data_IF_283116113662
#
_entry.id   IF_283116113662
#
_cell.length_a   1.000
_cell.length_b   1.000
_cell.length_c   1.000
_cell.angle_alpha   90.00
_cell.angle_beta   90.00
_cell.angle_gamma   90.00
#
_symmetry.space_group_name_H-M   'P 1'
#
loop_
_entity.id
_entity.type
_entity.pdbx_description
1 polymer ?
#
# COMPACT_ATOMS: atom_id res chain seq x y z
N UNK A 1 -6.36 5.86 16.29
CA UNK A 1 -6.47 6.93 15.36
C UNK A 1 -4.98 6.65 14.79
N UNK A 2 -4.42 6.95 13.65
CA UNK A 2 -3.42 7.29 12.83
C UNK A 2 -2.61 8.39 13.29
N UNK A 3 -1.89 7.91 13.10
CA UNK A 3 -0.37 9.14 13.58
C UNK A 3 -0.23 9.81 12.72
N UNK A 4 -0.72 11.09 12.49
CA UNK A 4 -0.04 12.20 11.56
C UNK A 4 1.18 12.61 11.10
N UNK A 5 2.23 12.06 12.13
CA UNK A 5 3.90 12.13 12.53
C UNK A 5 4.65 11.40 11.60
N UNK A 6 3.92 10.02 11.42
CA UNK A 6 4.28 9.18 10.49
C UNK A 6 4.07 8.92 8.94
N UNK A 7 5.15 8.22 8.50
CA UNK A 7 4.53 8.34 7.03
C UNK A 7 3.79 6.69 6.45
N UNK A 8 2.75 7.31 5.59
CA UNK A 8 2.63 5.99 5.07
C UNK A 8 2.44 5.76 3.07
N UNK A 9 3.40 4.73 3.03
CA UNK A 9 3.61 3.97 1.92
C UNK A 9 2.71 3.23 0.99
N UNK A 10 2.21 3.42 -0.04
CA UNK A 10 1.60 3.04 -0.63
C UNK A 10 2.68 2.16 -1.58
N UNK A 11 2.46 0.96 -1.68
CA UNK A 11 2.92 0.45 -3.30
C UNK A 11 2.20 -0.05 -3.81
N UNK A 12 1.91 0.27 -5.21
CA UNK A 12 0.89 -0.47 -6.10
C UNK A 12 -0.11 0.86 -6.27
N UNK A 13 -0.27 1.64 -7.17
CA UNK A 13 -1.18 2.81 -7.04
C UNK A 13 -2.19 2.65 -7.92
N UNK A 14 -3.14 1.67 -7.89
CA UNK A 14 -3.84 1.21 -8.68
C UNK A 14 -5.34 1.71 -7.78
N UNK A 15 -6.51 0.69 -8.66
CA UNK A 15 -8.09 1.40 -7.98
C UNK A 15 -7.88 1.35 -6.19
N UNK A 16 -7.59 0.38 -5.80
CA UNK A 16 -7.60 0.32 -4.18
C UNK A 16 -6.10 0.89 -3.58
N UNK A 17 -5.31 0.93 -4.28
CA UNK A 17 -3.81 1.58 -3.33
C UNK A 17 -4.22 3.29 -3.46
N UNK A 18 -4.67 3.51 -4.50
CA UNK A 18 -5.12 5.00 -5.14
C UNK A 18 -6.15 5.14 -4.37
N UNK A 19 -6.81 4.68 -3.78
CA UNK A 19 -7.93 4.92 -3.18
C UNK A 19 -7.75 5.43 -1.48
N UNK A 20 -6.54 4.45 -1.27
CA UNK A 20 -5.89 4.50 -0.05
C UNK A 20 -4.74 5.77 0.23
N UNK A 21 -4.44 6.09 -0.88
CA UNK A 21 -3.39 7.48 -1.25
C UNK A 21 -4.34 8.53 -1.14
N UNK A 22 -5.39 8.50 -1.71
CA UNK A 22 -6.80 9.72 -2.08
C UNK A 22 -7.41 10.43 -0.41
N UNK A 23 -7.50 9.00 0.48
CA UNK A 23 -8.51 8.95 1.42
C UNK A 23 -7.01 9.48 2.36
N UNK A 24 -5.92 8.96 2.20
CA UNK A 24 -5.35 9.27 3.56
C UNK A 24 -4.82 10.72 3.23
N UNK A 25 -4.56 11.00 2.20
CA UNK A 25 -4.06 12.29 1.92
C UNK A 25 -5.03 13.39 2.47
N UNK A 26 -6.63 13.08 1.75
CA UNK A 26 -7.19 14.04 2.07
C UNK A 26 -7.55 14.54 3.68
N UNK A 27 -7.29 13.37 4.74
CA UNK A 27 -7.33 13.20 6.11
C UNK A 27 -6.34 14.31 6.63
N UNK A 28 -4.92 14.30 5.34
CA UNK A 28 -3.93 15.35 5.84
C UNK A 28 -2.53 14.51 6.69
N UNK A 29 -3.17 12.78 5.73
CA UNK A 29 -1.71 11.80 6.41
C UNK A 29 -0.79 12.12 5.51
N UNK A 30 0.59 11.89 5.85
CA UNK A 30 2.14 12.39 5.33
C UNK A 30 1.72 10.65 4.21
N UNK A 31 1.32 11.07 3.14
CA UNK A 31 1.42 9.91 1.98
C UNK A 31 2.63 9.90 0.89
N UNK A 32 3.56 8.70 0.82
CA UNK A 32 4.43 8.31 -0.40
C UNK A 32 4.01 7.50 -1.30
N UNK A 33 4.28 7.10 -2.63
CA UNK A 33 4.28 5.78 -3.30
C UNK A 33 5.09 5.70 -4.30
N UNK A 34 4.77 4.09 -4.80
CA UNK A 34 5.54 3.81 -5.42
C UNK A 34 4.66 2.81 -6.55
N UNK A 35 4.84 3.22 -8.11
CA UNK A 35 4.30 2.82 -8.72
C UNK A 35 5.06 2.28 -10.19
N UNK A 36 5.43 1.22 -11.00
CA UNK A 36 5.73 1.05 -12.18
C UNK A 36 5.33 1.58 -13.71
N UNK A 37 4.48 2.76 -13.23
CA UNK A 37 3.78 3.18 -14.52
C UNK A 37 4.14 4.72 -14.02
N UNK A 38 4.78 5.62 -14.98
CA UNK A 38 4.87 7.07 -14.99
C UNK A 38 3.50 7.99 -15.37
N UNK A 39 2.32 7.55 -15.96
CA UNK A 39 1.12 7.74 -15.78
C UNK A 39 0.47 8.42 -15.10
N UNK A 40 0.85 6.68 -13.98
CA UNK A 40 -0.13 6.70 -12.88
C UNK A 40 0.55 7.36 -11.70
N UNK A 41 1.91 7.94 -11.17
CA UNK A 41 2.21 8.52 -10.70
C UNK A 41 2.27 9.98 -11.26
N UNK A 42 2.32 10.34 -12.28
CA UNK A 42 1.71 11.77 -12.25
C UNK A 42 0.25 11.75 -12.08
N UNK A 43 -0.58 11.50 -12.35
CA UNK A 43 -2.37 11.27 -11.87
C UNK A 43 -2.07 11.26 -10.35
N UNK A 44 -1.12 10.75 -9.84
CA UNK A 44 -1.47 10.68 -8.28
C UNK A 44 -0.49 11.85 -7.64
N UNK A 45 0.70 12.71 -8.54
CA UNK A 45 1.13 13.61 -7.94
C UNK A 45 0.42 15.04 -8.47
N UNK A 46 -0.39 15.09 -9.67
CA UNK A 46 -1.02 16.00 -9.91
C UNK A 46 -2.82 16.19 -9.49
N UNK A 47 -2.98 14.64 -8.67
CA UNK A 47 -4.09 15.14 -7.75
C UNK A 47 -3.96 15.11 -6.30
N UNK A 48 -2.77 15.25 -6.09
CA UNK A 48 -2.63 15.23 -4.57
C UNK A 48 -2.84 13.96 -3.51
N UNK A 49 -2.97 13.17 -4.30
CA UNK A 49 -2.98 11.77 -3.31
C UNK A 49 -1.95 11.27 -2.91
N UNK A 50 -0.50 11.45 -3.34
CA UNK A 50 0.50 11.58 -2.82
C UNK A 50 1.53 13.09 -2.05
N UNK A 51 2.46 13.04 -1.78
CA UNK A 51 2.94 14.23 -1.55
C UNK A 51 4.49 14.19 -2.31
N UNK A 52 5.06 12.79 -2.67
CA UNK A 52 5.82 12.33 -3.25
C UNK A 52 5.56 10.64 -3.61
N UNK A 53 6.65 10.49 -4.81
CA UNK A 53 6.39 9.28 -4.78
C UNK A 53 7.40 9.39 -6.50
N UNK A 54 7.98 7.72 -6.49
CA UNK A 54 8.84 7.04 -7.86
C UNK A 54 8.25 5.73 -8.47
N UNK A 55 8.64 5.84 -9.28
CA UNK A 55 8.44 4.56 -10.14
C UNK A 55 9.92 3.71 -10.62
N UNK A 56 11.17 4.11 -10.29
CA UNK A 56 12.43 3.33 -9.80
C UNK A 56 13.35 4.58 -8.82
N UNK A 57 13.87 3.54 -8.48
CA UNK A 57 15.43 4.18 -7.02
C UNK A 57 13.99 4.35 -5.81
N UNK A 58 13.44 3.71 -5.83
CA UNK A 58 12.57 4.49 -4.48
C UNK A 58 13.00 3.74 -3.06
N UNK A 59 14.43 3.33 -3.08
CA UNK A 59 14.51 2.50 -1.75
C UNK A 59 14.61 3.75 -0.48
N UNK A 60 14.50 4.87 -0.53
CA UNK A 60 14.58 5.60 0.06
C UNK A 60 13.19 5.91 0.64
N UNK A 61 12.52 5.84 -0.22
CA UNK A 61 10.77 5.78 0.38
C UNK A 61 10.44 4.18 1.14
N UNK A 62 11.44 3.32 0.98
CA UNK A 62 11.07 1.99 1.51
C UNK A 62 11.35 2.32 3.31
N UNK A 63 12.50 3.32 3.04
CA UNK A 63 13.28 3.09 4.51
C UNK A 63 12.58 4.00 5.46
N UNK A 64 12.62 5.10 4.62
CA UNK A 64 11.33 6.31 5.57
C UNK A 64 10.02 5.85 6.23
N UNK A 65 9.09 4.98 5.21
CA UNK A 65 7.66 4.54 5.58
C UNK A 65 7.84 4.02 7.24
N UNK A 66 6.94 4.20 7.83
CA UNK A 66 6.45 3.87 8.96
C UNK A 66 5.18 2.52 9.12
N UNK A 67 4.37 2.68 7.78
CA UNK A 67 3.55 1.75 7.30
C UNK A 67 3.67 1.40 5.97
N UNK A 68 3.18 0.69 5.57
CA UNK A 68 3.12 -0.09 4.03
C UNK A 68 2.13 -0.35 3.80
N UNK A 69 1.54 0.43 2.64
CA UNK A 69 0.19 -0.56 2.08
C UNK A 69 0.72 -1.15 0.55
N UNK A 70 -0.07 -2.32 0.80
CA UNK A 70 0.28 -2.70 -0.94
C UNK A 70 -1.08 -3.15 -1.68
N UNK A 71 -1.33 -2.73 -2.85
CA UNK A 71 -2.30 -2.41 -3.57
C UNK A 71 -1.42 -3.27 -4.57
N UNK A 72 -0.67 -4.47 -4.85
CA UNK A 72 -0.35 -5.22 -5.36
C UNK A 72 -1.53 -6.83 -5.40
N UNK A 73 -1.32 -7.59 -6.53
CA UNK A 73 -2.10 -8.96 -6.72
C UNK A 73 -0.66 -9.38 -5.66
N UNK A 74 -1.07 -10.53 -5.26
CA UNK A 74 -0.77 -12.02 -4.10
C UNK A 74 0.79 -12.03 -4.35
N UNK A 75 0.82 -12.92 -5.96
CA UNK A 75 2.64 -13.08 -6.19
C UNK A 75 3.23 -12.13 -6.02
N UNK A 76 2.70 -11.01 -6.67
CA UNK A 76 4.00 -9.72 -7.10
C UNK A 76 4.11 -9.05 -5.66
N UNK A 77 3.27 -9.11 -4.25
CA UNK A 77 3.46 -8.63 -3.26
C UNK A 77 4.22 -9.74 -2.87
N UNK A 78 4.59 -10.88 -2.84
CA UNK A 78 5.77 -11.73 -2.39
C UNK A 78 6.87 -11.61 -2.99
N UNK A 79 6.89 -11.75 -4.34
CA UNK A 79 8.10 -11.11 -5.08
C UNK A 79 8.42 -9.56 -4.59
N UNK A 80 7.75 -8.55 -4.39
CA UNK A 80 8.56 -7.67 -3.93
C UNK A 80 9.22 -7.63 -2.92
N UNK A 81 8.04 -8.23 -1.51
CA UNK A 81 8.95 -8.32 -0.10
C UNK A 81 10.48 -9.24 -0.14
N UNK A 82 10.12 -10.67 -0.90
CA UNK A 82 11.30 -11.06 -0.70
C UNK A 82 12.65 -10.33 -1.47
N UNK A 83 12.21 -9.15 -2.76
CA UNK A 83 13.39 -8.12 -3.15
C UNK A 83 13.83 -7.72 -2.33
N UNK A 84 12.51 -6.64 -1.94
CA UNK A 84 13.06 -4.78 -0.90
C UNK A 84 12.75 -4.93 0.57
N UNK A 85 11.94 -6.29 0.81
CA UNK A 85 11.69 -6.81 2.42
C UNK A 85 13.05 -6.00 3.66
N UNK A 86 14.11 -6.24 3.11
CA UNK A 86 15.11 -5.97 3.78
C UNK A 86 15.81 -4.90 3.88
N UNK A 87 14.95 -3.66 3.32
CA UNK A 87 15.30 -2.31 3.29
C UNK A 87 13.71 -1.38 4.41
N UNK A 88 13.03 -2.61 4.97
CA UNK A 88 11.74 -2.27 5.90
C UNK A 88 12.63 -2.03 7.36
N UNK A 89 12.30 -1.30 8.55
CA UNK A 89 12.83 -0.50 9.47
C UNK A 89 12.10 -1.66 10.36
N UNK A 90 12.62 -2.44 11.53
CA UNK A 90 12.48 -2.64 12.30
C UNK A 90 11.17 -1.53 12.72
N UNK A 91 9.95 -2.42 13.42
CA UNK A 91 8.57 -1.21 13.96
C UNK A 91 7.63 -1.03 12.69
N UNK A 92 8.08 -0.77 11.44
CA UNK A 92 7.00 -0.90 10.25
C UNK A 92 5.78 -1.71 10.10
N UNK A 93 5.01 -1.19 10.02
CA UNK A 93 3.60 -2.02 10.07
C UNK A 93 2.93 -2.38 8.43
N UNK A 94 3.30 -3.53 8.12
CA UNK A 94 2.62 -3.79 6.82
C UNK A 94 1.41 -4.15 6.77
N UNK A 95 0.57 -3.87 5.44
CA UNK A 95 -0.70 -4.51 5.44
C UNK A 95 -1.22 -4.41 3.96
N UNK A 96 -2.27 -5.54 3.11
CA UNK A 96 -2.46 -5.64 2.03
C UNK A 96 -3.77 -5.75 1.72
N UNK A 97 -4.57 -5.33 0.42
CA UNK A 97 -5.95 -5.10 0.14
C UNK A 97 -5.91 -6.47 -1.03
N UNK A 98 -5.33 -7.32 -0.81
CA UNK A 98 -5.76 -8.09 -1.65
C UNK A 98 -6.81 -9.17 -1.17
N UNK A 99 -7.64 -9.55 -1.75
CA UNK A 99 -8.97 -11.00 -1.36
C UNK A 99 -8.31 -12.23 -0.94
N UNK A 100 -7.24 -12.54 -2.04
CA UNK A 100 -6.57 -13.80 -1.51
C UNK A 100 -5.38 -13.46 -0.47
N UNK A 101 -5.93 -14.52 1.10
CA UNK A 101 -4.60 -14.76 1.68
C UNK A 101 -3.79 -16.04 1.86
N UNK A 102 -4.58 -17.24 1.19
CA UNK A 102 -4.13 -18.28 1.62
C UNK A 102 -2.91 -18.54 0.38
N UNK A 103 -1.59 -18.38 1.34
CA UNK A 103 -0.34 -18.78 0.73
C UNK A 103 0.13 -17.36 0.45
N UNK A 104 -0.25 -16.53 1.45
CA UNK A 104 0.27 -14.78 0.80
C UNK A 104 1.01 -14.43 2.69
N UNK A 105 0.16 -15.04 3.42
CA UNK A 105 0.51 -14.28 4.77
C UNK A 105 1.36 -14.88 5.00
N UNK A 106 1.70 -15.82 5.42
CA UNK A 106 2.63 -16.57 6.40
C UNK A 106 4.18 -16.32 4.92
N UNK A 107 4.04 -16.37 4.37
CA UNK A 107 5.25 -16.42 3.25
C UNK A 107 5.68 -14.94 3.24
N UNK A 108 5.06 -14.10 3.24
CA UNK A 108 5.08 -12.49 3.47
C UNK A 108 5.53 -11.92 4.63
N UNK A 109 5.11 -12.53 5.92
CA UNK A 109 5.79 -12.20 7.06
C UNK A 109 6.90 -13.05 7.25
N UNK A 110 7.09 -14.30 7.08
CA UNK A 110 8.59 -14.71 6.71
C UNK A 110 9.79 -14.18 6.29
N UNK A 111 9.27 -13.30 5.18
CA UNK A 111 10.40 -12.60 4.07
C UNK A 111 10.47 -11.50 4.78
N UNK A 112 10.20 -11.25 6.14
CA UNK A 112 10.55 -9.51 6.66
C UNK A 112 11.41 -9.42 7.68
N UNK A 113 11.68 -8.16 7.62
CA UNK A 113 13.07 -8.18 9.26
C UNK A 113 12.21 -8.49 10.48
N UNK A 114 13.17 -8.81 11.33
CA UNK A 114 12.66 -8.59 12.76
C UNK A 114 12.23 -7.42 13.45
N UNK A 115 10.67 -7.89 13.52
CA UNK A 115 10.29 -6.10 13.96
C UNK A 115 9.37 -5.76 13.08
N UNK A 116 9.41 -5.75 11.63
CA UNK A 116 8.40 -6.08 10.58
C UNK A 116 6.88 -6.54 11.03
N UNK A 117 5.62 -6.41 11.06
CA UNK A 117 4.80 -6.74 11.07
C UNK A 117 3.95 -6.55 9.94
N UNK A 118 3.13 -7.60 8.99
CA UNK A 118 2.39 -8.10 8.41
C UNK A 118 1.02 -8.09 8.63
N UNK A 119 -0.26 -7.24 8.85
CA UNK A 119 -1.32 -7.56 8.96
C UNK A 119 -2.18 -7.55 7.88
N UNK A 120 -2.25 -8.43 6.99
CA UNK A 120 -3.34 -8.95 5.80
C UNK A 120 -4.63 -8.87 6.29
N UNK A 121 -5.22 -7.50 5.09
CA UNK A 121 -6.64 -7.26 4.95
C UNK A 121 -7.05 -7.16 3.83
N UNK A 122 -8.30 -6.90 4.07
CA UNK A 122 -9.26 -7.00 2.94
C UNK A 122 -10.36 -6.23 2.77
N UNK A 123 -10.26 -4.81 2.15
CA UNK A 123 -11.17 -3.82 2.33
C UNK A 123 -12.29 -4.20 1.25
N UNK A 124 -13.34 -4.66 1.68
CA UNK A 124 -14.49 -5.42 0.11
C UNK A 124 -15.03 -4.26 -0.39
N UNK A 125 -14.21 -3.32 -1.18
CA UNK A 125 -15.03 -2.28 -1.67
C UNK A 125 -14.61 -2.01 -3.17
N UNK A 126 -13.93 -3.58 -3.82
CA UNK A 126 -13.28 -3.66 -4.92
C UNK A 126 -14.27 -3.58 -5.75
N UNK A 127 -14.15 -2.79 -7.29
CA UNK A 127 -14.59 -2.56 -8.53
C UNK A 127 -14.48 -3.38 -9.76
N UNK A 128 -15.10 -3.70 -10.91
CA UNK A 128 -14.81 -4.21 -11.77
C UNK A 128 -13.64 -3.54 -12.55
N UNK A 129 -13.60 -2.20 -12.51
CA UNK A 129 -12.79 -1.28 -13.11
C UNK A 129 -11.24 -1.25 -12.49
N UNK A 130 -10.51 -0.78 -12.94
CA UNK A 130 -9.06 -1.09 -12.73
C UNK A 130 -8.64 0.06 -12.60
N UNK A 131 -7.38 0.52 -12.05
CA UNK A 131 -6.67 1.69 -12.85
C UNK A 131 -6.67 3.19 -11.23
N UNK A 132 -5.78 3.61 -11.07
CA UNK A 132 -5.93 4.96 -10.37
C UNK A 132 -7.08 6.28 -10.83
N UNK A 133 -6.94 6.12 -11.79
CA UNK A 133 -8.16 6.81 -13.00
C UNK A 133 -9.76 6.89 -12.08
N UNK A 134 -9.96 5.13 -12.09
CA UNK A 134 -11.32 4.76 -11.00
C UNK A 134 -11.24 5.34 -9.44
N UNK A 135 -10.25 5.04 -9.05
CA UNK A 135 -9.96 4.77 -7.81
C UNK A 135 -11.17 5.81 -6.61
N UNK A 136 -11.51 7.33 -7.34
CA UNK A 136 -12.15 7.87 -7.01
C UNK A 136 -13.32 7.24 -6.54
N UNK A 137 -14.12 6.33 -7.68
CA UNK A 137 -15.12 5.75 -7.33
C UNK A 137 -15.55 5.04 -6.60
N UNK A 138 -14.55 3.96 -5.55
CA UNK A 138 -14.16 3.27 -4.67
C UNK A 138 -14.80 4.04 -3.25
N UNK A 139 -15.64 3.32 -2.33
CA UNK A 139 -16.34 4.03 -1.16
C UNK A 139 -15.74 2.40 -0.25
N UNK A 140 -15.21 3.35 0.89
CA UNK A 140 -14.77 2.12 1.65
C UNK A 140 -15.89 2.31 3.04
N UNK A 141 -16.28 3.45 3.29
CA UNK A 141 -17.51 3.99 4.28
C UNK A 141 -18.67 2.80 4.65
N UNK A 142 -19.14 2.23 3.35
CA UNK A 142 -20.22 1.11 3.74
C UNK A 142 -19.87 -0.07 3.72
N UNK A 143 -18.49 -0.64 3.22
CA UNK A 143 -17.66 -1.86 2.77
C UNK A 143 -17.08 -2.72 4.07
N UNK A 144 -17.64 -4.06 3.99
CA UNK A 144 -16.71 -4.77 4.95
C UNK A 144 -15.00 -4.62 4.70
N UNK A 145 -14.51 -4.95 6.18
CA UNK A 145 -13.16 -4.91 6.49
C UNK A 145 -12.60 -6.14 6.97
N UNK A 146 -12.12 -7.00 6.18
CA UNK A 146 -11.23 -8.17 6.77
C UNK A 146 -10.47 -8.01 7.02
N UNK A 147 -9.43 -8.65 8.47
CA UNK A 147 -8.40 -8.74 8.80
C UNK A 147 -8.24 -10.38 8.77
N UNK A 148 -7.01 -9.92 8.37
CA UNK A 148 -6.45 -11.89 8.86
C UNK A 148 -5.35 -11.75 9.42
N UNK A 149 -5.27 -12.14 10.47
CA UNK A 149 -4.21 -12.11 11.52
C UNK A 149 -2.77 -13.69 11.22
N UNK A 150 -1.74 -13.08 11.74
CA UNK A 150 -0.69 -14.24 11.10
C UNK A 150 -0.72 -15.09 12.32
#
# INVERSE_FOLDING_TARGET
MLDKSKTYLIVGLGLLGGKYAQVLSQKGYNVTGITHSQSTLDYALQHDYIRAGKNADFEDLVKEADCIIFGLYPTVLLDWVKQYGQLIRPGTMLTDVSGVKRGVVEPVQAALPEGAEFIASHPMAGRETSGITHSAEVNFAPANFIITPT
#
